data_IF_529914086329
#
_entry.id   IF_529914086329
#
_cell.length_a   1.000
_cell.length_b   1.000
_cell.length_c   1.000
_cell.angle_alpha   90.00
_cell.angle_beta   90.00
_cell.angle_gamma   90.00
#
_symmetry.space_group_name_H-M   'P 1'
#
loop_
_entity.id
_entity.type
_entity.pdbx_description
1 polymer ?
#
# COMPACT_ATOMS: atom_id res chain seq x y z
N UNK A 1 31.81 4.18 -0.01
CA UNK A 1 30.86 4.81 0.15
C UNK A 1 29.25 4.32 0.56
N UNK A 2 28.95 2.81 -0.09
CA UNK A 2 27.82 2.09 0.01
C UNK A 2 27.81 1.86 1.80
N UNK A 3 28.49 1.35 2.45
CA UNK A 3 28.43 1.25 3.88
C UNK A 3 28.58 2.39 4.74
N UNK A 4 28.85 3.63 4.52
CA UNK A 4 28.65 5.03 5.25
C UNK A 4 27.13 5.78 5.08
N UNK A 5 26.62 5.71 3.47
CA UNK A 5 25.50 6.56 3.73
C UNK A 5 24.42 5.75 3.65
N UNK A 6 24.60 4.20 3.35
CA UNK A 6 23.19 3.36 3.45
C UNK A 6 22.70 3.31 5.17
N UNK A 7 23.62 3.37 5.72
CA UNK A 7 23.05 3.33 7.34
C UNK A 7 22.18 4.94 7.83
N UNK A 8 23.03 5.84 7.44
CA UNK A 8 22.27 7.15 7.47
C UNK A 8 21.08 7.52 7.00
N UNK A 9 21.15 7.13 5.49
CA UNK A 9 19.64 7.06 5.01
C UNK A 9 18.79 6.24 5.08
N UNK A 10 18.86 5.23 5.87
CA UNK A 10 18.08 3.66 6.20
C UNK A 10 16.43 4.41 6.64
N UNK A 11 16.76 5.54 7.61
CA UNK A 11 15.10 6.44 8.02
C UNK A 11 14.50 6.76 6.83
N UNK A 12 15.30 7.90 5.59
CA UNK A 12 14.24 8.31 4.94
C UNK A 12 14.24 7.08 3.28
N UNK A 13 14.92 6.24 3.47
CA UNK A 13 14.68 4.86 2.62
C UNK A 13 13.84 4.15 3.22
N UNK A 14 12.90 4.15 4.35
CA UNK A 14 12.04 3.65 4.69
C UNK A 14 11.01 3.98 4.60
N UNK A 15 10.72 5.61 4.62
CA UNK A 15 10.12 6.53 4.15
C UNK A 15 9.47 6.12 2.98
N UNK A 16 10.61 6.99 2.20
CA UNK A 16 10.25 6.90 0.47
C UNK A 16 9.66 5.51 0.28
N UNK A 17 10.66 4.14 0.67
CA UNK A 17 9.85 2.69 0.19
C UNK A 17 8.16 2.33 0.98
N UNK A 18 7.90 3.05 2.03
CA UNK A 18 6.41 2.80 2.47
C UNK A 18 5.46 3.95 1.52
N UNK A 19 5.83 5.36 1.15
CA UNK A 19 5.29 5.76 -0.02
C UNK A 19 5.34 5.38 -1.45
N UNK A 20 6.37 4.95 -2.25
CA UNK A 20 6.19 3.89 -3.25
C UNK A 20 5.48 2.67 -3.32
N UNK A 21 5.02 1.92 -1.95
CA UNK A 21 4.57 0.66 -1.97
C UNK A 21 2.88 1.22 -2.05
N UNK A 22 2.70 2.36 -0.85
CA UNK A 22 1.28 2.57 -1.06
C UNK A 22 1.26 3.21 -2.20
N UNK A 23 1.42 3.75 -2.94
CA UNK A 23 1.00 4.28 -4.20
C UNK A 23 0.46 3.48 -5.10
N UNK A 24 1.79 2.63 -5.28
CA UNK A 24 1.77 1.23 -6.31
C UNK A 24 0.65 0.48 -6.07
N UNK A 25 0.51 -0.27 -4.99
CA UNK A 25 -0.25 -0.46 -4.04
C UNK A 25 -1.87 0.05 -4.20
N UNK A 26 -2.28 1.13 -4.34
CA UNK A 26 -3.53 1.80 -4.50
C UNK A 26 -3.87 2.34 -5.69
N UNK A 27 -2.87 2.26 -6.63
CA UNK A 27 -3.12 2.33 -7.97
C UNK A 27 -4.07 2.02 -9.21
N UNK A 28 -5.03 2.28 -9.17
CA UNK A 28 -6.52 1.18 -9.49
C UNK A 28 -6.04 1.83 -10.59
N UNK A 29 -5.78 3.00 -11.47
CA UNK A 29 -6.05 3.39 -12.96
C UNK A 29 -5.12 2.58 -13.89
N UNK A 30 -4.02 2.47 -13.35
CA UNK A 30 -2.79 1.47 -13.69
C UNK A 30 -3.15 0.52 -14.17
N UNK A 31 -3.54 -0.48 -13.03
CA UNK A 31 -4.59 -1.55 -12.57
C UNK A 31 -5.62 -2.19 -13.76
N UNK A 32 -6.39 -1.13 -14.05
CA UNK A 32 -7.65 -1.05 -14.84
C UNK A 32 -7.20 -1.62 -16.15
N UNK A 33 -6.18 -0.30 -16.97
CA UNK A 33 -5.43 -0.15 -18.28
C UNK A 33 -4.43 -2.05 -18.52
N UNK A 34 -3.94 -2.44 -17.93
CA UNK A 34 -3.12 -3.31 -17.74
C UNK A 34 -3.61 -4.97 -17.37
N UNK A 35 -5.09 -5.06 -16.73
CA UNK A 35 -5.84 -5.94 -16.70
C UNK A 35 -6.44 -6.28 -17.37
N UNK A 36 -6.21 -7.30 -18.24
CA UNK A 36 -6.95 -7.68 -19.40
C UNK A 36 -7.70 -8.73 -19.38
N UNK A 37 -8.20 -9.56 -18.06
CA UNK A 37 -8.97 -11.29 -18.05
C UNK A 37 -8.94 -10.95 -16.75
N UNK A 38 -10.44 -11.60 -16.79
CA UNK A 38 -10.50 -12.04 -14.75
C UNK A 38 -9.90 -12.96 -14.61
N UNK A 39 -8.85 -13.56 -14.92
CA UNK A 39 -7.99 -14.32 -13.80
C UNK A 39 -6.82 -13.22 -13.38
N UNK A 40 -7.02 -12.14 -14.26
CA UNK A 40 -5.52 -11.03 -13.77
C UNK A 40 -6.21 -9.59 -13.06
N UNK A 41 -7.29 -10.02 -12.71
CA UNK A 41 -7.96 -8.50 -11.96
C UNK A 41 -7.29 -8.30 -10.46
N UNK A 42 -6.64 -7.19 -10.20
CA UNK A 42 -6.13 -6.73 -9.18
C UNK A 42 -7.62 -6.61 -8.14
N UNK A 43 -7.49 -6.90 -6.77
CA UNK A 43 -8.02 -6.85 -6.03
C UNK A 43 -9.33 -5.41 -6.37
N UNK A 44 -8.05 -3.82 -6.24
CA UNK A 44 -8.87 -2.88 -6.21
C UNK A 44 -9.62 -3.02 -7.61
N UNK A 45 -9.66 -3.31 -8.59
CA UNK A 45 -10.14 -2.84 -9.89
C UNK A 45 -11.35 -4.07 -10.01
N UNK A 46 -11.47 -4.97 -9.19
CA UNK A 46 -12.46 -6.22 -8.51
C UNK A 46 -13.30 -5.39 -7.44
N UNK A 47 -13.00 -4.64 -6.84
CA UNK A 47 -13.70 -3.92 -5.78
C UNK A 47 -14.42 -2.75 -6.59
N UNK A 48 -13.92 -2.03 -7.36
CA UNK A 48 -13.89 -0.68 -8.31
C UNK A 48 -15.49 -1.34 -9.25
N UNK A 49 -15.56 -2.29 -9.80
CA UNK A 49 -16.60 -3.04 -10.64
C UNK A 49 -17.61 -3.65 -9.39
N UNK A 50 -17.90 -3.36 -8.30
CA UNK A 50 -18.79 -4.12 -7.26
C UNK A 50 -19.90 -3.10 -7.07
N UNK A 51 -19.80 -2.09 -7.15
CA UNK A 51 -20.44 -0.79 -7.34
C UNK A 51 -22.08 -0.66 -7.96
N UNK A 52 -22.13 -1.91 -9.03
CA UNK A 52 -22.96 -1.55 -10.02
C UNK A 52 -24.00 -2.22 -9.28
N UNK A 53 -23.53 -3.84 -9.99
CA UNK A 53 -24.62 -5.00 -10.12
C UNK A 53 -24.89 -5.62 -8.63
N UNK A 54 -23.85 -5.14 -7.74
CA UNK A 54 -23.99 -6.32 -6.22
C UNK A 54 -24.18 -5.00 -5.51
N UNK A 55 -24.57 -4.01 -5.78
CA UNK A 55 -24.90 -2.63 -5.05
C UNK A 55 -26.06 -2.98 -3.58
N UNK A 56 -27.02 -4.02 -3.95
CA UNK A 56 -27.52 -4.24 -2.82
C UNK A 56 -27.19 -5.74 -1.52
N UNK A 57 -25.70 -6.11 -2.23
CA UNK A 57 -25.45 -7.19 -1.25
C UNK A 57 -23.64 -6.39 -1.32
N UNK A 58 -23.40 -5.05 -0.24
CA UNK A 58 -22.29 -4.90 -0.13
C UNK A 58 -21.44 -5.32 0.97
N UNK A 59 -21.89 -6.41 1.36
CA UNK A 59 -20.75 -7.21 2.41
C UNK A 59 -19.71 -7.83 1.92
N UNK A 60 -19.33 -8.53 0.66
CA UNK A 60 -18.29 -8.74 -0.17
C UNK A 60 -17.37 -7.75 -0.37
N UNK A 61 -17.74 -6.93 -0.92
CA UNK A 61 -17.35 -5.49 -1.17
C UNK A 61 -16.53 -4.98 0.06
N UNK A 62 -16.85 -5.07 1.55
CA UNK A 62 -16.30 -4.00 2.52
C UNK A 62 -15.14 -5.51 3.05
N UNK A 63 -15.76 -6.77 2.74
CA UNK A 63 -14.60 -7.76 3.20
C UNK A 63 -13.54 -7.83 2.41
N UNK A 64 -13.59 -7.65 1.46
CA UNK A 64 -12.09 -7.14 0.49
C UNK A 64 -12.08 -5.99 0.45
N UNK A 65 -12.17 -4.96 0.60
CA UNK A 65 -11.69 -3.87 1.01
C UNK A 65 -11.04 -3.66 2.37
N UNK A 66 -11.24 -4.41 3.42
CA UNK A 66 -10.42 -4.82 4.94
C UNK A 66 -9.41 -5.84 4.20
N UNK A 67 -10.01 -6.65 3.09
CA UNK A 67 -8.08 -7.66 2.94
C UNK A 67 -7.34 -6.50 2.14
N UNK A 68 -7.91 -5.68 1.50
CA UNK A 68 -6.79 -4.66 0.33
C UNK A 68 -6.15 -3.76 1.37
N UNK A 69 -6.72 -3.33 2.66
CA UNK A 69 -6.29 -2.33 3.55
C UNK A 69 -5.02 -3.16 4.34
N UNK A 70 -4.90 -4.10 4.66
CA UNK A 70 -4.58 -5.41 5.78
C UNK A 70 -2.80 -5.01 5.06
N UNK A 71 -2.49 -5.80 4.13
CA UNK A 71 -1.12 -5.47 3.90
C UNK A 71 -0.43 -3.84 3.87
N UNK A 72 -0.71 -3.05 4.06
CA UNK A 72 -0.99 -1.33 4.61
C UNK A 72 -0.55 -1.83 6.12
N UNK A 73 -1.30 -2.09 6.66
CA UNK A 73 -1.34 -2.01 8.27
C UNK A 73 0.08 -2.72 8.43
N UNK A 74 -0.25 -3.52 8.06
CA UNK A 74 1.02 -5.31 8.37
C UNK A 74 2.18 -4.07 8.23
N UNK A 75 2.76 -3.35 7.07
CA UNK A 75 3.88 -2.65 6.71
C UNK A 75 3.95 -1.68 7.61
N UNK A 76 2.78 -0.74 8.07
CA UNK A 76 2.86 -0.07 8.96
C UNK A 76 3.37 0.07 10.17
N UNK A 77 2.44 -1.57 11.04
CA UNK A 77 3.12 -1.74 12.27
C UNK A 77 4.57 -2.31 12.09
N UNK A 78 5.00 -2.99 11.23
CA UNK A 78 6.32 -3.02 11.19
C UNK A 78 7.76 -1.75 10.49
N UNK A 79 6.91 -0.78 10.24
CA UNK A 79 7.83 0.49 10.00
C UNK A 79 7.90 1.19 10.89
N UNK A 80 6.80 1.21 11.93
CA UNK A 80 5.98 2.41 12.62
C UNK A 80 7.44 2.65 13.97
N UNK A 81 7.70 1.81 14.24
CA UNK A 81 8.92 1.77 15.25
C UNK A 81 10.30 2.61 14.80
N UNK A 82 10.64 1.99 13.15
CA UNK A 82 11.40 2.80 12.13
C UNK A 82 10.90 4.34 11.81
N UNK A 83 9.73 4.80 12.37
CA UNK A 83 9.39 6.23 11.36
C UNK A 83 9.61 7.02 12.75
N UNK A 84 9.72 6.77 14.06
CA UNK A 84 9.55 7.58 15.49
C UNK A 84 11.07 7.23 15.36
N UNK A 85 12.09 6.28 15.36
CA UNK A 85 13.67 7.03 15.26
C UNK A 85 13.86 7.95 14.50
N UNK A 86 12.74 8.00 13.02
CA UNK A 86 13.35 8.77 12.72
C UNK A 86 13.79 10.14 12.74
N UNK A 87 12.05 10.44 12.96
CA UNK A 87 11.89 12.31 13.95
C UNK A 87 12.66 12.26 15.49
N UNK A 88 13.28 11.31 15.94
CA UNK A 88 13.93 11.89 16.63
C UNK A 88 15.51 12.38 16.60
N UNK A 89 15.93 11.91 15.29
CA UNK A 89 17.05 12.20 14.57
C UNK A 89 17.04 14.07 13.63
N UNK A 90 16.15 14.17 13.85
CA UNK A 90 15.48 15.69 13.25
C UNK A 90 15.31 16.94 14.44
N UNK A 91 15.18 16.37 15.59
CA UNK A 91 15.09 17.13 16.70
C UNK A 91 16.31 17.31 17.62
N UNK A 92 17.43 17.16 17.02
CA UNK A 92 19.45 17.18 17.74
C UNK A 92 19.49 17.95 16.52
#
# INVERSE_FOLDING_TARGET
MFKVVLPMSKSITTVIFLFLFTDRWTNLLWDMIVSKSDSTVTLNVLISQMFGPYGTYPGPMYAASVLLTLPLIILFLIFSKRFQDGMQFTLK
#
